data_IF_609528519278
#
_entry.id   IF_609528519278
#
_cell.length_a   1.000
_cell.length_b   1.000
_cell.length_c   1.000
_cell.angle_alpha   90.00
_cell.angle_beta   90.00
_cell.angle_gamma   90.00
#
_symmetry.space_group_name_H-M   'P 1'
#
loop_
_entity.id
_entity.type
_entity.pdbx_description
1 polymer ?
#
# COMPACT_ATOMS: atom_id res chain seq x y z
N UNK A 1 11.40 -65.99 40.07
CA UNK A 1 10.68 -66.57 38.60
C UNK A 1 11.18 -65.72 37.89
N UNK A 2 11.52 -66.66 37.12
CA UNK A 2 12.00 -67.18 35.70
C UNK A 2 11.79 -65.25 35.14
N UNK A 3 12.68 -64.60 33.69
CA UNK A 3 13.65 -65.35 33.18
C UNK A 3 14.27 -64.49 32.34
N UNK A 4 15.72 -64.35 31.25
CA UNK A 4 16.34 -64.43 30.35
C UNK A 4 15.53 -63.53 29.21
N UNK A 5 15.55 -62.81 28.72
CA UNK A 5 15.38 -62.80 26.91
C UNK A 5 16.06 -61.29 26.61
N UNK A 6 17.60 -60.93 26.06
CA UNK A 6 17.28 -60.35 25.03
C UNK A 6 16.82 -60.46 23.47
N UNK A 7 16.33 -60.11 22.56
CA UNK A 7 16.25 -59.85 21.40
C UNK A 7 16.33 -58.81 20.50
N UNK A 8 16.99 -58.65 19.23
CA UNK A 8 16.96 -57.69 18.43
C UNK A 8 15.84 -57.56 16.91
N UNK A 9 15.94 -55.90 16.67
CA UNK A 9 15.47 -55.97 15.24
C UNK A 9 13.66 -56.07 15.01
N UNK A 10 12.70 -55.26 14.41
CA UNK A 10 12.98 -55.31 12.98
C UNK A 10 11.51 -54.28 12.85
N UNK A 11 12.32 -53.74 11.80
CA UNK A 11 11.22 -52.41 11.25
C UNK A 11 9.78 -53.04 10.76
N UNK A 12 8.79 -52.57 10.99
CA UNK A 12 7.63 -52.91 9.88
C UNK A 12 7.26 -51.69 9.56
N UNK A 13 7.42 -51.29 8.19
CA UNK A 13 6.40 -50.22 7.49
C UNK A 13 4.97 -50.68 7.66
N UNK A 14 4.40 -50.13 7.81
CA UNK A 14 2.73 -50.13 7.38
C UNK A 14 2.19 -48.45 6.92
N UNK A 15 2.41 -48.54 5.51
CA UNK A 15 1.82 -47.71 5.14
C UNK A 15 -0.01 -47.62 4.93
N UNK A 16 -0.90 -46.70 5.58
CA UNK A 16 -1.96 -46.38 5.28
C UNK A 16 -2.32 -44.71 5.08
N UNK A 17 -2.94 -44.79 4.10
CA UNK A 17 -3.29 -43.39 3.58
C UNK A 17 -4.97 -43.20 4.50
N UNK A 18 -4.82 -42.22 5.17
CA UNK A 18 -6.03 -41.57 5.96
C UNK A 18 -6.36 -40.47 5.74
N UNK A 19 -7.00 -39.62 4.75
CA UNK A 19 -7.01 -37.73 5.22
C UNK A 19 -7.65 -37.42 6.55
N UNK A 20 -7.52 -36.13 7.06
CA UNK A 20 -8.20 -35.57 8.10
C UNK A 20 -7.14 -35.38 9.33
N UNK A 21 -6.40 -34.31 9.87
CA UNK A 21 -7.36 -32.87 10.01
C UNK A 21 -6.26 -32.31 9.94
N UNK A 22 -6.74 -31.54 8.89
CA UNK A 22 -6.73 -29.72 8.89
C UNK A 22 -7.10 -29.27 9.75
N UNK A 23 -6.07 -28.86 10.56
CA UNK A 23 -6.52 -27.93 11.89
C UNK A 23 -5.15 -27.35 12.54
N UNK A 24 -4.06 -27.69 12.15
CA UNK A 24 -2.96 -26.92 13.48
C UNK A 24 -2.07 -25.96 12.20
N UNK A 25 -2.03 -26.28 10.73
CA UNK A 25 -1.26 -25.14 10.24
C UNK A 25 -1.69 -23.63 10.07
N UNK A 26 -2.80 -23.14 10.74
CA UNK A 26 -3.26 -21.74 10.23
C UNK A 26 -2.93 -20.98 11.49
N UNK A 27 -2.60 -21.80 12.83
CA UNK A 27 -2.56 -20.70 13.50
C UNK A 27 -1.29 -20.27 13.61
N UNK A 28 0.23 -20.71 13.56
CA UNK A 28 1.95 -20.33 13.65
C UNK A 28 2.02 -18.99 12.15
N UNK A 29 1.11 -19.19 11.02
CA UNK A 29 0.88 -18.17 10.17
C UNK A 29 0.66 -16.77 10.42
N UNK A 30 -0.07 -16.17 12.20
CA UNK A 30 -0.17 -15.09 11.89
C UNK A 30 0.34 -14.30 13.19
N UNK A 31 1.03 -14.74 13.78
CA UNK A 31 2.53 -14.08 14.95
C UNK A 31 3.73 -13.41 14.34
N UNK A 32 3.90 -13.95 13.17
CA UNK A 32 5.15 -13.16 12.74
C UNK A 32 5.02 -11.97 11.81
N UNK A 33 3.97 -11.39 11.21
CA UNK A 33 3.76 -10.55 10.82
C UNK A 33 3.54 -9.00 11.38
N UNK A 34 3.38 -9.05 13.04
CA UNK A 34 2.76 -7.74 13.60
C UNK A 34 4.40 -7.21 13.67
N UNK A 35 6.07 -7.88 13.97
CA UNK A 35 7.29 -6.78 14.01
C UNK A 35 7.59 -6.42 12.93
N UNK A 36 7.21 -4.97 12.64
CA UNK A 36 8.00 -3.58 11.91
C UNK A 36 6.94 -2.75 12.11
N UNK A 37 5.95 -2.30 12.35
CA UNK A 37 4.60 -1.13 12.10
C UNK A 37 5.12 -0.49 13.34
N UNK A 38 6.30 0.36 13.77
CA UNK A 38 7.03 0.96 14.90
C UNK A 38 7.22 2.52 14.24
N UNK A 39 6.48 3.26 14.99
CA UNK A 39 6.85 5.22 14.49
C UNK A 39 8.38 4.76 15.60
N UNK A 40 9.11 4.46 15.38
CA UNK A 40 10.37 4.61 16.34
C UNK A 40 11.31 5.98 16.59
N UNK A 41 10.80 6.87 15.23
CA UNK A 41 11.27 8.61 15.98
C UNK A 41 10.44 9.69 16.45
N UNK A 42 10.67 9.72 17.76
CA UNK A 42 10.12 10.58 18.60
C UNK A 42 11.12 11.82 18.81
N UNK A 43 10.09 13.12 18.43
CA UNK A 43 10.25 14.68 18.46
C UNK A 43 9.53 14.90 19.62
N UNK A 44 10.16 16.14 20.62
CA UNK A 44 9.39 16.69 21.52
C UNK A 44 9.58 18.32 21.10
N UNK A 45 8.37 18.76 21.18
CA UNK A 45 7.67 19.93 21.09
C UNK A 45 8.44 21.17 22.07
N UNK A 46 9.24 22.19 21.63
CA UNK A 46 9.95 22.82 22.97
C UNK A 46 9.17 23.52 23.87
N UNK A 47 8.47 24.30 23.16
CA UNK A 47 7.55 25.28 24.30
C UNK A 47 6.22 24.39 25.12
N UNK A 48 5.57 23.38 23.63
CA UNK A 48 4.44 22.59 24.85
C UNK A 48 4.73 21.31 25.58
N UNK A 49 5.89 21.02 25.25
CA UNK A 49 6.18 19.29 25.55
C UNK A 49 5.59 17.99 24.68
N UNK A 50 4.77 18.72 24.03
CA UNK A 50 4.40 17.83 22.87
C UNK A 50 5.12 16.93 22.17
N UNK A 51 4.65 15.41 22.81
CA UNK A 51 5.67 14.58 21.98
C UNK A 51 4.84 14.23 20.67
N UNK A 52 6.04 14.15 19.43
CA UNK A 52 5.39 13.56 18.38
C UNK A 52 6.20 11.87 17.78
N UNK A 53 5.54 11.42 17.15
CA UNK A 53 5.96 10.35 16.38
C UNK A 53 5.98 10.83 14.64
N UNK A 54 7.11 9.89 14.05
CA UNK A 54 7.31 9.59 12.74
C UNK A 54 6.88 8.63 11.91
N UNK A 55 5.09 8.87 11.60
CA UNK A 55 4.91 8.12 10.33
C UNK A 55 6.03 7.52 9.32
N UNK A 56 6.52 6.49 9.15
CA UNK A 56 7.61 6.86 7.90
C UNK A 56 6.90 6.17 6.94
N UNK A 57 7.64 6.45 5.70
CA UNK A 57 7.64 6.34 4.23
C UNK A 57 7.41 4.53 3.53
N UNK A 58 7.21 3.48 4.54
CA UNK A 58 6.90 1.65 4.38
C UNK A 58 5.61 2.00 4.11
N UNK A 59 4.92 3.16 4.60
CA UNK A 59 3.16 2.76 4.41
C UNK A 59 2.64 3.22 2.81
N UNK A 60 3.64 2.85 2.11
CA UNK A 60 3.30 3.03 0.25
C UNK A 60 1.90 2.80 0.02
N UNK A 61 0.84 2.01 0.84
CA UNK A 61 -0.82 1.55 0.69
C UNK A 61 -1.42 1.02 1.62
N UNK A 62 -2.15 1.84 2.47
CA UNK A 62 -2.79 1.37 3.19
C UNK A 62 -4.33 1.21 3.11
N UNK A 63 -5.28 0.22 3.63
CA UNK A 63 -7.18 0.23 2.82
C UNK A 63 -7.93 0.88 4.10
N UNK A 64 -8.03 2.09 3.59
CA UNK A 64 -8.85 2.99 4.67
C UNK A 64 -10.31 2.37 4.66
N UNK A 65 -11.16 3.01 5.43
CA UNK A 65 -12.79 2.36 5.53
C UNK A 65 -12.50 0.92 6.45
N UNK A 66 -13.91 0.11 6.64
CA UNK A 66 -14.41 -1.13 7.03
C UNK A 66 -14.59 -2.07 6.17
N UNK A 67 -14.57 -3.11 6.22
CA UNK A 67 -15.05 -4.33 4.94
C UNK A 67 -16.43 -4.49 5.66
N UNK A 68 -17.45 -5.13 4.86
CA UNK A 68 -19.02 -4.93 4.74
C UNK A 68 -19.05 -6.09 6.12
N UNK A 69 -18.11 -6.49 6.52
CA UNK A 69 -18.35 -7.53 7.95
C UNK A 69 -18.11 -6.90 8.92
N UNK A 70 -17.19 -5.82 9.36
CA UNK A 70 -16.93 -5.17 10.68
C UNK A 70 -17.96 -4.74 11.26
N UNK A 71 -18.54 -5.30 12.47
CA UNK A 71 -19.58 -5.04 13.41
C UNK A 71 -19.69 -3.47 13.48
N UNK A 72 -20.91 -2.56 13.65
CA UNK A 72 -20.88 -1.04 13.75
C UNK A 72 -20.62 -0.44 12.40
N UNK A 73 -20.22 -0.65 11.20
CA UNK A 73 -19.78 0.20 10.40
C UNK A 73 -21.26 0.68 9.58
N UNK A 74 -20.81 1.61 9.11
CA UNK A 74 -21.78 2.77 8.00
C UNK A 74 -21.63 2.79 6.66
N UNK A 75 -22.45 2.72 5.77
CA UNK A 75 -22.18 3.31 4.33
C UNK A 75 -21.14 3.90 3.70
N UNK A 76 -20.98 4.77 4.54
CA UNK A 76 -19.90 6.28 4.11
C UNK A 76 -18.33 5.77 4.57
N UNK A 77 -18.12 4.37 4.74
CA UNK A 77 -16.90 3.60 5.29
C UNK A 77 -16.42 2.49 4.34
N UNK A 78 -16.55 3.11 3.04
CA UNK A 78 -16.41 2.26 1.96
C UNK A 78 -14.84 2.12 1.81
N UNK A 79 -14.01 0.86 1.47
CA UNK A 79 -12.45 0.23 1.69
C UNK A 79 -12.25 0.95 0.43
N UNK A 80 -10.98 1.89 0.44
CA UNK A 80 -10.26 1.60 -0.76
C UNK A 80 -8.72 2.19 -0.38
N UNK A 81 -8.09 1.89 -1.65
CA UNK A 81 -6.59 1.65 -0.84
C UNK A 81 -6.00 2.99 -1.57
N UNK A 82 -5.22 3.85 -0.50
CA UNK A 82 -4.55 5.24 -0.83
C UNK A 82 -3.11 5.13 -0.46
N UNK A 83 -2.26 6.20 -0.80
CA UNK A 83 -0.78 6.55 -0.10
C UNK A 83 -1.53 7.47 0.68
N UNK A 84 -0.19 7.17 1.56
CA UNK A 84 -0.26 8.30 2.95
C UNK A 84 1.56 8.57 2.85
N UNK A 85 2.11 9.92 2.89
CA UNK A 85 3.22 10.61 2.59
C UNK A 85 3.81 10.37 4.62
N UNK A 86 5.25 10.55 4.15
CA UNK A 86 5.43 10.65 5.58
C UNK A 86 5.09 11.86 6.33
N UNK A 87 4.94 11.64 7.57
CA UNK A 87 4.35 13.11 8.56
C UNK A 87 4.52 13.04 10.14
N UNK A 88 4.73 13.40 10.70
CA UNK A 88 4.89 13.62 12.40
C UNK A 88 3.46 13.70 13.00
N UNK A 89 2.98 12.48 13.85
CA UNK A 89 1.87 12.95 14.39
C UNK A 89 1.95 12.72 16.14
N UNK A 90 1.20 13.40 16.85
CA UNK A 90 1.32 13.55 17.98
C UNK A 90 1.27 12.56 18.90
N UNK A 91 1.70 11.86 19.91
CA UNK A 91 1.39 10.86 20.77
C UNK A 91 0.12 10.77 20.90
N UNK A 92 -0.54 11.54 22.17
CA UNK A 92 -1.57 11.92 22.19
C UNK A 92 -2.35 12.75 21.51
N UNK A 93 -3.69 13.13 22.71
CA UNK A 93 -4.21 14.32 22.20
C UNK A 93 -3.91 15.23 22.58
N UNK A 94 -4.16 16.49 22.37
CA UNK A 94 -3.22 18.07 22.86
C UNK A 94 -4.34 18.21 23.98
N UNK A 95 -3.92 17.66 25.57
CA UNK A 95 -3.95 17.89 26.99
C UNK A 95 -4.32 19.48 27.45
N UNK A 96 -5.20 19.56 28.23
CA UNK A 96 -4.97 20.92 28.76
C UNK A 96 -3.86 21.71 29.51
N UNK A 97 -2.77 21.13 29.77
CA UNK A 97 -1.54 21.50 30.37
C UNK A 97 -1.27 22.06 29.24
N UNK A 98 -0.84 21.67 27.90
CA UNK A 98 -0.66 22.29 26.68
C UNK A 98 -1.26 23.33 26.29
N UNK A 99 -2.46 23.08 26.18
CA UNK A 99 -3.56 24.13 25.54
C UNK A 99 -3.28 25.34 26.44
N UNK A 100 -3.30 25.62 28.08
CA UNK A 100 -2.88 27.11 28.49
C UNK A 100 -1.86 27.42 28.36
N UNK A 101 -0.73 26.84 27.55
CA UNK A 101 0.75 27.18 27.60
C UNK A 101 0.67 27.92 26.34
N UNK A 102 -0.55 27.84 25.05
CA UNK A 102 -0.78 28.44 24.39
C UNK A 102 -1.99 29.53 24.22
N UNK A 103 -3.15 29.11 25.08
CA UNK A 103 -4.49 30.00 24.74
C UNK A 103 -4.32 30.30 26.31
N UNK A 104 -5.31 31.27 26.22
CA UNK A 104 -6.03 32.15 27.42
C UNK A 104 -6.59 31.23 28.21
N UNK A 105 -7.60 30.35 28.03
CA UNK A 105 -8.67 30.47 28.66
C UNK A 105 -8.68 28.65 27.77
N UNK A 106 -9.47 27.96 29.28
CA UNK A 106 -9.55 26.55 29.04
C UNK A 106 -10.90 25.92 28.76
N UNK A 107 -11.63 26.00 27.30
CA UNK A 107 -13.07 25.24 27.04
C UNK A 107 -13.50 24.00 27.98
N UNK A 108 -12.23 23.04 28.10
CA UNK A 108 -12.93 22.28 28.90
C UNK A 108 -13.56 21.36 29.89
N UNK A 109 -14.85 20.84 29.49
CA UNK A 109 -15.76 20.34 30.41
C UNK A 109 -15.12 19.81 31.74
N UNK A 110 -14.42 18.93 31.84
CA UNK A 110 -13.29 18.27 32.58
C UNK A 110 -12.15 19.10 33.08
N UNK A 111 -11.68 18.94 34.26
CA UNK A 111 -10.76 19.63 34.22
C UNK A 111 -9.19 19.04 34.63
N UNK A 112 -7.91 18.92 34.19
CA UNK A 112 -6.75 18.14 34.56
C UNK A 112 -5.90 18.15 34.20
N UNK A 113 -4.72 18.72 34.56
CA UNK A 113 -3.34 19.45 33.30
C UNK A 113 -3.24 18.13 32.41
N UNK A 114 -3.53 16.75 32.76
CA UNK A 114 -3.03 15.48 31.83
C UNK A 114 -4.17 14.88 31.10
N UNK A 115 -5.49 15.70 31.46
CA UNK A 115 -6.70 15.36 30.77
C UNK A 115 -6.62 16.02 29.29
N UNK A 116 -7.12 15.35 28.04
CA UNK A 116 -7.26 15.85 26.65
C UNK A 116 -8.02 17.42 26.82
N UNK A 117 -7.63 18.12 25.82
CA UNK A 117 -8.37 19.35 25.64
C UNK A 117 -9.89 19.59 25.04
N UNK A 118 -11.12 19.12 25.57
CA UNK A 118 -12.01 19.02 25.28
C UNK A 118 -13.33 20.04 24.93
N UNK A 119 -14.27 20.01 24.14
CA UNK A 119 -15.08 21.06 24.10
C UNK A 119 -14.69 22.11 22.72
N UNK A 120 -13.70 21.68 22.35
CA UNK A 120 -13.02 22.49 21.18
C UNK A 120 -13.61 22.24 19.49
N UNK A 121 -13.96 23.73 19.60
CA UNK A 121 -14.48 23.74 18.07
C UNK A 121 -13.41 23.13 16.69
N UNK A 122 -13.56 22.94 15.94
CA UNK A 122 -12.37 23.00 14.59
C UNK A 122 -11.73 24.30 14.40
N UNK A 123 -12.69 25.23 14.53
CA UNK A 123 -11.88 27.03 14.75
C UNK A 123 -10.98 27.15 15.48
N UNK A 124 -11.44 26.37 16.91
CA UNK A 124 -10.41 27.22 18.15
C UNK A 124 -9.36 26.30 18.05
N UNK A 125 -9.43 24.75 17.71
CA UNK A 125 -8.07 24.01 17.01
C UNK A 125 -7.30 24.46 16.24
N UNK A 126 -7.58 25.62 15.02
CA UNK A 126 -6.88 26.08 14.46
C UNK A 126 -6.20 27.21 14.47
N UNK A 127 -7.17 27.96 15.39
CA UNK A 127 -6.58 29.09 16.55
C UNK A 127 -5.09 28.87 17.38
N UNK A 128 -5.41 27.97 18.41
CA UNK A 128 -4.42 26.78 18.70
C UNK A 128 -3.29 26.97 17.28
N UNK A 129 -3.36 26.28 16.69
CA UNK A 129 -2.53 25.56 15.68
C UNK A 129 -1.55 27.19 15.15
N UNK A 130 -2.67 27.75 15.15
CA UNK A 130 -1.98 29.25 14.03
C UNK A 130 -1.06 30.00 15.53
N UNK A 131 -1.77 29.65 16.85
CA UNK A 131 -0.52 30.09 17.73
C UNK A 131 0.59 29.86 18.05
N UNK A 132 0.56 28.44 17.65
CA UNK A 132 1.77 27.92 18.01
C UNK A 132 2.53 27.69 16.52
N UNK A 133 2.22 27.51 15.84
CA UNK A 133 2.77 27.96 14.56
C UNK A 133 3.35 29.44 14.39
N UNK A 134 3.13 30.36 15.40
CA UNK A 134 3.46 31.59 15.38
C UNK A 134 4.39 31.91 16.38
N UNK A 135 4.25 31.25 17.36
CA UNK A 135 5.38 30.70 18.49
C UNK A 135 6.78 30.11 17.98
N UNK A 136 6.50 29.03 17.46
CA UNK A 136 7.61 27.90 17.08
C UNK A 136 8.22 27.99 15.60
N UNK A 137 7.38 29.11 14.70
CA UNK A 137 8.20 28.96 13.48
C UNK A 137 7.89 27.64 12.83
N UNK A 138 7.33 26.55 13.32
CA UNK A 138 7.03 25.44 12.38
C UNK A 138 5.66 25.17 12.47
N UNK A 139 5.20 24.06 11.30
CA UNK A 139 3.70 24.11 10.23
C UNK A 139 3.12 22.77 10.97
N UNK A 140 2.66 23.31 12.08
CA UNK A 140 1.95 22.15 12.75
C UNK A 140 0.29 22.41 11.93
N UNK A 141 -0.69 21.35 12.07
CA UNK A 141 -1.89 21.55 11.12
C UNK A 141 -2.77 20.22 12.12
N UNK A 142 -3.65 20.10 12.00
CA UNK A 142 -4.91 18.76 12.21
C UNK A 142 -4.26 17.60 11.06
N UNK A 143 -4.41 16.27 11.61
CA UNK A 143 -4.00 15.19 10.59
C UNK A 143 -5.15 15.79 9.40
N UNK A 144 -4.38 14.61 8.20
CA UNK A 144 -5.85 14.36 7.38
C UNK A 144 -6.45 13.29 7.65
N UNK A 145 -8.09 13.03 7.28
CA UNK A 145 -8.26 11.83 7.49
C UNK A 145 -7.87 10.46 7.27
N UNK A 146 -7.21 10.51 6.53
CA UNK A 146 -6.29 9.19 5.61
C UNK A 146 -5.15 9.15 6.81
N UNK A 147 -3.85 10.11 7.23
CA UNK A 147 -3.16 9.83 7.84
C UNK A 147 -3.90 9.74 9.51
N UNK A 148 -4.89 10.29 10.16
CA UNK A 148 -5.51 10.02 11.50
C UNK A 148 -5.56 8.22 12.04
N UNK A 149 -6.57 7.60 10.27
CA UNK A 149 -6.99 6.56 10.03
C UNK A 149 -5.24 5.97 9.94
N UNK A 150 -4.64 5.76 9.08
CA UNK A 150 -3.32 5.21 9.38
C UNK A 150 -2.81 5.07 10.44
N UNK A 151 -2.64 5.93 11.05
CA UNK A 151 -2.05 6.97 12.38
C UNK A 151 -2.63 5.58 13.71
N UNK A 152 -4.36 5.46 13.62
CA UNK A 152 -4.78 4.59 14.38
C UNK A 152 -5.03 3.03 14.41
N UNK A 153 -4.99 2.82 12.91
CA UNK A 153 -4.83 1.03 12.38
C UNK A 153 -3.34 0.81 13.31
N UNK A 154 -2.36 1.73 12.94
CA UNK A 154 -0.92 1.32 12.95
C UNK A 154 -0.32 -0.08 12.17
N UNK A 155 -0.87 -0.25 11.28
CA UNK A 155 -0.66 -1.48 10.80
C UNK A 155 -1.88 -3.36 10.84
N UNK A 156 -2.63 -2.57 11.59
CA UNK A 156 -4.08 -3.65 11.71
C UNK A 156 -5.13 -3.73 10.98
N UNK A 157 -5.72 -4.77 10.20
CA UNK A 157 -6.98 -4.49 9.54
C UNK A 157 -7.92 -4.70 10.38
N UNK A 158 -8.13 -5.12 11.64
CA UNK A 158 -9.08 -4.94 12.66
C UNK A 158 -10.02 -3.94 12.72
N UNK A 159 -10.88 -4.08 13.52
CA UNK A 159 -12.11 -2.68 13.95
C UNK A 159 -11.34 -1.97 14.62
N UNK A 160 -10.40 -1.99 15.85
CA UNK A 160 -9.37 -1.39 16.88
C UNK A 160 -8.37 -2.27 17.11
N UNK A 161 -7.18 -1.19 16.94
CA UNK A 161 -5.66 -2.05 16.94
C UNK A 161 -5.20 -2.71 17.84
N UNK A 162 -6.34 -2.74 18.97
CA UNK A 162 -5.96 -3.78 19.45
C UNK A 162 -6.73 -5.58 19.06
N UNK A 163 -7.77 -5.01 18.04
CA UNK A 163 -8.75 -6.32 18.01
C UNK A 163 -9.80 -6.31 17.57
N UNK A 164 -10.87 -7.35 17.06
CA UNK A 164 -12.33 -6.83 16.35
C UNK A 164 -13.35 -6.37 17.62
N UNK A 165 -13.07 -6.99 19.01
CA UNK A 165 -13.67 -7.00 20.16
C UNK A 165 -13.51 -5.56 20.92
N UNK A 166 -14.21 -4.56 21.64
CA UNK A 166 -14.77 -3.59 22.67
C UNK A 166 -13.13 -4.33 23.32
N UNK A 167 -13.64 -5.47 24.32
CA UNK A 167 -12.67 -6.01 25.53
C UNK A 167 -13.05 -5.03 26.49
N UNK A 168 -12.49 -5.00 27.93
CA UNK A 168 -13.10 -4.11 29.07
C UNK A 168 -11.18 -3.22 28.74
N UNK A 169 -11.70 -2.16 29.27
CA UNK A 169 -10.44 -1.06 30.17
C UNK A 169 -9.51 -1.08 28.30
N UNK A 170 -9.63 -0.95 27.76
CA UNK A 170 -9.06 -0.88 26.35
C UNK A 170 -8.93 0.64 25.87
N UNK A 171 -9.86 1.07 26.54
CA UNK A 171 -10.50 2.55 25.65
C UNK A 171 -11.45 3.56 27.01
N UNK A 172 -11.64 5.09 26.85
CA UNK A 172 -12.50 5.50 27.78
C UNK A 172 -13.86 5.61 26.57
N UNK A 173 -14.85 4.94 26.90
CA UNK A 173 -15.85 4.64 26.07
C UNK A 173 -17.35 4.40 27.10
N UNK A 174 -18.96 4.41 25.66
CA UNK A 174 -19.86 4.39 26.54
C UNK A 174 -19.59 3.07 26.67
N UNK A 175 -19.72 2.03 27.84
CA UNK A 175 -19.71 0.50 28.22
C UNK A 175 -19.12 0.07 27.95
N UNK A 176 -17.63 0.38 27.63
CA UNK A 176 -16.35 -0.60 27.38
C UNK A 176 -15.58 -1.20 28.59
N UNK A 177 -16.17 -0.67 29.96
CA UNK A 177 -15.86 -1.82 30.99
C UNK A 177 -14.57 -1.22 31.43
N UNK A 178 -14.35 0.46 30.89
CA UNK A 178 -13.27 1.54 31.82
C UNK A 178 -13.51 2.20 32.88
N UNK A 179 -13.22 2.76 33.60
CA UNK A 179 -13.66 2.79 35.53
C UNK A 179 -13.90 4.54 35.27
N UNK A 180 -13.53 5.11 34.03
CA UNK A 180 -13.53 6.45 34.34
C UNK A 180 -15.23 7.31 33.36
N UNK A 181 -15.81 8.13 34.34
CA UNK A 181 -16.77 8.45 34.17
C UNK A 181 -16.42 9.75 33.77
N UNK A 182 -15.73 10.40 33.29
CA UNK A 182 -15.01 12.05 32.30
C UNK A 182 -14.00 10.99 31.45
N UNK A 183 -13.20 11.94 31.04
CA UNK A 183 -12.09 11.83 30.01
C UNK A 183 -11.05 11.23 31.24
N UNK A 184 -10.48 10.58 30.03
CA UNK A 184 -9.24 9.59 31.15
C UNK A 184 -8.11 10.93 31.24
N UNK A 185 -6.85 10.73 31.93
CA UNK A 185 -6.04 11.29 31.45
C UNK A 185 -4.95 10.83 30.26
N UNK A 186 -4.73 11.42 29.56
CA UNK A 186 -4.10 10.68 27.93
C UNK A 186 -3.07 9.94 28.41
N UNK A 187 -2.50 8.52 28.00
CA UNK A 187 -1.93 7.53 28.31
C UNK A 187 -2.52 6.71 29.18
N UNK A 188 -3.49 6.63 29.38
CA UNK A 188 -4.04 5.68 30.41
C UNK A 188 -4.54 4.58 30.21
N UNK A 189 -4.43 3.93 28.35
CA UNK A 189 -4.80 2.90 28.10
C UNK A 189 -2.94 2.51 27.44
N UNK A 190 -3.15 1.67 26.83
CA UNK A 190 -2.10 0.94 26.38
C UNK A 190 -2.24 1.69 24.87
N UNK A 191 -1.13 2.12 24.02
CA UNK A 191 -0.57 2.63 22.60
C UNK A 191 -0.64 1.43 21.62
N UNK A 192 -1.16 2.12 20.54
CA UNK A 192 -1.35 0.69 19.45
C UNK A 192 0.82 0.87 18.80
N UNK A 193 0.79 -0.23 17.94
CA UNK A 193 2.55 -0.47 17.37
C UNK A 193 3.09 0.87 16.63
N UNK A 194 2.28 1.99 16.41
CA UNK A 194 3.09 3.36 16.45
C UNK A 194 3.62 3.76 17.58
N UNK A 195 2.87 3.53 18.80
CA UNK A 195 3.29 4.80 19.86
C UNK A 195 2.23 5.49 20.71
N UNK A 196 1.40 5.22 19.88
CA UNK A 196 0.09 6.21 19.54
C UNK A 196 -0.97 6.30 20.86
N UNK A 197 -1.31 6.84 21.76
CA UNK A 197 -2.26 6.34 22.85
C UNK A 197 -3.60 7.22 22.17
N UNK A 198 -4.47 6.41 22.72
CA UNK A 198 -6.03 7.04 22.93
C UNK A 198 -6.54 7.60 21.32
N UNK A 199 -5.98 6.86 20.41
CA UNK A 199 -6.30 6.69 19.23
C UNK A 199 -8.13 6.23 18.90
N UNK A 200 -8.51 5.74 19.97
CA UNK A 200 -9.83 5.61 20.17
C UNK A 200 -10.36 5.53 21.01
N UNK A 201 -11.42 6.49 21.63
CA UNK A 201 -12.11 6.70 22.34
C UNK A 201 -11.58 7.60 23.35
N UNK A 202 -12.08 8.52 24.52
CA UNK A 202 -11.22 9.68 24.87
C UNK A 202 -12.03 10.93 24.78
N UNK A 203 -11.55 11.40 23.78
CA UNK A 203 -12.26 12.33 22.70
C UNK A 203 -12.82 12.28 21.56
N UNK A 204 -13.56 12.91 20.88
CA UNK A 204 -13.33 12.48 18.90
C UNK A 204 -12.30 13.98 18.68
N UNK A 205 -11.73 13.13 17.17
CA UNK A 205 -10.54 14.29 17.11
C UNK A 205 -10.84 14.87 15.80
N UNK A 206 -10.92 16.25 15.92
CA UNK A 206 -10.59 17.09 14.60
C UNK A 206 -9.91 16.84 13.66
N UNK A 207 -9.69 16.57 12.39
CA UNK A 207 -9.33 16.25 11.28
C UNK A 207 -9.17 17.59 10.66
N UNK A 208 -8.52 17.77 9.43
CA UNK A 208 -8.79 18.98 8.51
C UNK A 208 -9.57 18.36 6.62
N UNK A 209 -9.65 17.45 6.92
CA UNK A 209 -9.97 16.83 5.54
C UNK A 209 -11.90 17.42 5.71
N UNK A 210 -12.46 17.86 4.49
CA UNK A 210 -14.57 18.08 4.73
C UNK A 210 -14.96 16.98 4.77
N UNK A 211 -15.88 16.23 5.51
CA UNK A 211 -16.89 15.00 5.16
C UNK A 211 -17.43 14.91 4.02
N UNK A 212 -16.99 13.61 3.43
CA UNK A 212 -18.30 13.68 2.48
C UNK A 212 -18.83 11.86 2.36
N UNK A 213 -19.56 11.57 2.10
CA UNK A 213 -20.57 10.33 2.26
C UNK A 213 -19.68 9.33 1.48
N UNK A 214 -19.11 9.55 0.34
CA UNK A 214 -18.18 8.91 -0.49
C UNK A 214 -16.42 9.74 -0.63
N UNK A 215 -15.99 8.22 -0.35
CA UNK A 215 -14.11 8.90 -0.44
C UNK A 215 -14.14 9.42 -2.30
N UNK A 216 -13.30 10.30 -2.55
CA UNK A 216 -13.31 10.85 -3.65
C UNK A 216 -11.68 12.01 -3.58
N UNK A 217 -11.23 10.99 -2.80
CA UNK A 217 -9.59 11.68 -2.01
C UNK A 217 -9.83 12.55 -1.30
N UNK A 218 -10.79 13.73 -0.91
CA UNK A 218 -10.95 14.74 -0.12
C UNK A 218 -10.13 14.21 1.18
N UNK A 219 -10.69 12.96 1.82
CA UNK A 219 -9.65 12.29 3.05
C UNK A 219 -8.63 12.48 2.72
N UNK A 220 -7.68 12.52 1.59
CA UNK A 220 -6.08 12.95 2.06
C UNK A 220 -5.76 14.10 1.98
N UNK A 221 -6.33 15.29 1.94
CA UNK A 221 -6.04 16.61 1.63
C UNK A 221 -6.58 17.27 2.98
N UNK A 222 -6.24 18.39 3.47
CA UNK A 222 -6.66 19.79 4.67
C UNK A 222 -7.57 20.44 3.70
N UNK A 223 -8.45 20.68 3.56
CA UNK A 223 -9.20 21.78 3.00
C UNK A 223 -9.57 22.94 4.38
N UNK A 224 -9.84 24.54 3.63
CA UNK A 224 -10.12 25.77 4.15
C UNK A 224 -11.67 25.67 4.01
N UNK A 225 -12.75 26.20 4.78
CA UNK A 225 -14.02 26.89 4.50
C UNK A 225 -15.27 25.89 4.16
N UNK A 226 -14.67 24.49 4.87
CA UNK A 226 -15.23 22.96 4.91
C UNK A 226 -17.11 23.08 5.56
N UNK A 227 -17.84 22.91 4.82
CA UNK A 227 -19.13 22.78 5.78
C UNK A 227 -19.33 22.12 7.53
N UNK A 228 -19.04 21.24 7.06
CA UNK A 228 -18.16 20.17 7.94
C UNK A 228 -17.22 19.49 7.72
N UNK A 229 -16.71 19.39 8.92
CA UNK A 229 -15.34 18.97 8.98
C UNK A 229 -15.37 17.45 9.72
N UNK A 230 -14.66 16.54 9.32
CA UNK A 230 -14.44 14.73 9.64
C UNK A 230 -13.98 14.77 11.01
N UNK A 231 -14.63 14.06 12.18
CA UNK A 231 -14.16 13.67 13.47
C UNK A 231 -14.21 12.05 13.70
N UNK A 232 -12.87 11.76 14.03
CA UNK A 232 -12.68 10.13 14.17
C UNK A 232 -12.29 9.90 15.64
N UNK A 233 -11.94 8.64 15.67
CA UNK A 233 -12.25 7.74 17.41
C UNK A 233 -12.98 7.71 18.17
N UNK A 234 -13.83 8.34 17.89
CA UNK A 234 -15.09 7.74 19.31
C UNK A 234 -14.95 8.90 20.70
N UNK A 235 -15.46 8.84 21.62
CA UNK A 235 -15.00 9.62 22.64
C UNK A 235 -15.80 8.49 24.21
N UNK A 236 -15.75 9.02 24.84
CA UNK A 236 -16.10 8.67 26.42
C UNK A 236 -17.69 8.43 26.74
N UNK A 237 -18.91 8.92 25.98
CA UNK A 237 -20.07 8.52 25.97
C UNK A 237 -20.83 7.50 24.84
N UNK A 238 -19.88 7.35 24.20
CA UNK A 238 -20.02 6.78 22.62
C UNK A 238 -19.89 5.37 23.07
N UNK A 239 -21.12 4.65 22.45
CA UNK A 239 -20.84 2.85 22.73
C UNK A 239 -20.19 2.30 21.33
N UNK A 240 -19.49 1.52 22.11
CA UNK A 240 -17.88 0.71 21.16
C UNK A 240 -18.45 0.67 19.41
N UNK A 241 -19.51 1.10 18.61
CA UNK A 241 -19.43 0.80 17.41
C UNK A 241 -18.90 2.18 16.97
N UNK A 242 -19.16 3.45 17.81
CA UNK A 242 -18.10 4.64 17.14
C UNK A 242 -16.36 4.50 17.72
N UNK A 243 -16.10 3.81 18.31
CA UNK A 243 -14.77 3.41 19.04
C UNK A 243 -13.84 2.18 18.11
N UNK A 244 -14.08 2.33 16.44
CA UNK A 244 -13.35 1.78 15.66
C UNK A 244 -12.78 2.77 14.33
N UNK A 245 -11.19 2.24 13.92
CA UNK A 245 -10.59 3.11 13.40
C UNK A 245 -11.06 3.90 12.17
N UNK A 246 -11.94 2.89 11.57
CA UNK A 246 -13.29 3.53 10.30
C UNK A 246 -14.11 4.16 10.75
N UNK A 247 -14.44 4.33 11.96
CA UNK A 247 -15.68 5.10 12.52
C UNK A 247 -15.11 6.62 12.19
N UNK A 248 -16.76 7.28 11.56
CA UNK A 248 -16.48 8.33 10.94
C UNK A 248 -17.62 9.05 11.97
N UNK A 249 -17.44 10.44 11.99
CA UNK A 249 -18.34 11.37 12.67
C UNK A 249 -18.13 12.42 11.45
N UNK A 250 -18.89 14.06 11.85
CA UNK A 250 -18.85 14.89 11.84
C UNK A 250 -19.94 16.13 11.96
N UNK A 251 -18.71 17.44 11.55
CA UNK A 251 -19.77 18.53 12.54
C UNK A 251 -18.85 19.69 12.31
N UNK A 252 -19.38 20.36 12.51
CA UNK A 252 -19.50 22.32 11.68
C UNK A 252 -18.31 22.79 12.12
N UNK A 253 -17.40 23.63 11.59
CA UNK A 253 -16.06 24.32 12.36
C UNK A 253 -16.48 25.16 13.16
N UNK A 254 -17.88 26.09 13.20
CA UNK A 254 -18.51 26.55 14.27
C UNK A 254 -19.48 26.09 14.60
N UNK A 255 -19.75 26.32 16.23
CA UNK A 255 -21.10 25.95 16.50
C UNK A 255 -21.22 24.83 18.04
N UNK A 256 -21.92 25.01 18.64
CA UNK A 256 -22.40 24.22 19.97
C UNK A 256 -21.91 22.77 19.37
N UNK A 257 -21.27 22.36 20.05
CA UNK A 257 -20.88 21.15 19.69
C UNK A 257 -21.66 19.85 20.77
N UNK A 258 -23.09 19.73 20.19
CA UNK A 258 -24.28 18.60 20.89
C UNK A 258 -23.26 17.17 20.80
N UNK A 259 -23.12 16.98 22.19
CA UNK A 259 -22.38 15.81 22.70
C UNK A 259 -20.72 15.92 23.20
N UNK A 260 -20.90 17.28 23.38
CA UNK A 260 -18.77 17.90 24.01
C UNK A 260 -18.07 16.92 23.74
N UNK A 261 -17.72 16.08 23.60
CA UNK A 261 -16.11 15.57 23.67
C UNK A 261 -15.72 15.18 22.45
N UNK A 262 -15.48 16.57 21.84
CA UNK A 262 -14.51 16.83 21.44
C UNK A 262 -12.82 17.63 20.95
N UNK A 263 -11.66 16.79 21.31
CA UNK A 263 -10.91 17.22 20.77
C UNK A 263 -9.64 17.55 19.86
N UNK A 264 -8.68 17.33 20.03
CA UNK A 264 -7.60 17.21 18.49
C UNK A 264 -6.01 16.65 18.89
N UNK A 265 -5.52 15.96 18.01
CA UNK A 265 -4.20 15.61 18.01
C UNK A 265 -3.52 16.72 16.78
N UNK A 266 -2.33 16.82 16.51
CA UNK A 266 -1.32 17.70 15.98
C UNK A 266 -0.57 16.62 14.72
N UNK A 267 -0.57 16.98 13.62
CA UNK A 267 0.39 16.80 12.89
C UNK A 267 1.27 17.40 11.91
N UNK A 268 2.15 17.21 11.56
CA UNK A 268 3.27 18.10 10.54
C UNK A 268 3.88 17.39 9.44
N UNK A 269 3.71 18.16 8.71
CA UNK A 269 5.42 17.44 7.48
C UNK A 269 6.44 17.61 7.60
N UNK A 270 7.35 16.31 6.80
CA UNK A 270 8.74 16.24 7.33
C UNK A 270 9.24 16.87 6.18
N UNK A 271 8.50 17.56 5.58
CA UNK A 271 9.61 18.76 4.59
C UNK A 271 9.87 19.65 5.49
N UNK A 272 10.12 19.91 6.19
CA UNK A 272 10.28 21.16 6.93
C UNK A 272 11.63 20.42 8.34
N UNK A 273 12.21 19.53 7.85
CA UNK A 273 13.47 19.31 8.37
C UNK A 273 15.13 19.73 7.77
N UNK A 274 15.26 21.09 8.22
CA UNK A 274 16.29 21.59 8.18
C UNK A 274 17.02 21.08 9.57
N UNK A 275 18.40 20.84 8.83
CA UNK A 275 19.24 20.27 10.13
C UNK A 275 19.33 19.68 11.29
N UNK A 276 18.79 19.07 12.35
CA UNK A 276 19.67 18.60 13.47
C UNK A 276 19.40 17.78 14.01
N UNK A 277 19.17 16.65 14.26
CA UNK A 277 19.31 14.90 14.90
C UNK A 277 20.10 14.63 15.64
N UNK A 278 20.89 14.47 16.46
CA UNK A 278 22.02 13.66 16.71
C UNK A 278 21.27 12.25 17.16
N UNK A 279 21.67 11.20 16.17
CA UNK A 279 21.31 9.58 16.52
C UNK A 279 22.11 9.18 17.62
N UNK A 280 21.57 8.26 18.40
CA UNK A 280 21.83 7.00 19.77
C UNK A 280 20.82 6.12 18.81
N UNK A 281 22.18 4.83 19.08
CA UNK A 281 21.51 3.63 18.47
C UNK A 281 20.69 2.75 19.73
N UNK A 282 19.61 2.46 18.61
CA UNK A 282 18.89 1.11 19.69
C UNK A 282 18.88 0.08 18.26
N UNK A 283 18.94 -1.04 18.74
CA UNK A 283 19.41 -2.15 17.98
C UNK A 283 18.16 -3.01 16.75
N UNK A 284 18.68 -3.77 16.46
CA UNK A 284 17.51 -4.36 14.87
C UNK A 284 17.13 -5.39 15.53
N UNK A 285 15.44 -5.85 14.92
CA UNK A 285 15.52 -7.35 14.61
C UNK A 285 16.26 -7.52 13.38
N UNK A 286 16.68 -8.82 13.92
CA UNK A 286 18.05 -9.43 13.04
C UNK A 286 17.04 -10.10 12.15
N UNK A 287 16.30 -9.81 10.78
CA UNK A 287 16.51 -10.05 9.15
C UNK A 287 17.89 -10.39 8.84
N UNK A 288 17.70 -12.07 8.35
CA UNK A 288 18.93 -12.29 7.71
C UNK A 288 19.35 -11.73 6.49
N UNK A 289 20.56 -11.10 6.76
CA UNK A 289 21.28 -10.99 5.79
C UNK A 289 22.14 -11.17 5.26
N UNK A 290 21.93 -11.91 3.89
CA UNK A 290 23.46 -12.85 3.20
C UNK A 290 23.79 -12.28 1.95
N UNK A 291 24.85 -12.33 1.62
CA UNK A 291 25.26 -11.75 0.33
C UNK A 291 25.31 -12.65 -0.87
N UNK A 292 25.16 -12.54 -1.99
CA UNK A 292 25.56 -13.65 -3.25
C UNK A 292 26.80 -13.14 -3.82
N UNK A 293 27.53 -14.34 -3.71
CA UNK A 293 29.11 -13.96 -4.91
C UNK A 293 28.61 -14.51 -5.72
N UNK A 294 28.88 -13.50 -6.39
CA UNK A 294 28.68 -13.84 -7.96
C UNK A 294 29.83 -15.07 -8.91
N UNK A 295 30.87 -14.78 -8.33
CA UNK A 295 32.20 -15.77 -8.55
C UNK A 295 31.67 -17.86 -8.30
N UNK A 296 31.91 -17.52 -7.41
CA UNK A 296 31.71 -19.16 -6.44
C UNK A 296 29.53 -19.60 -6.91
N UNK A 297 28.44 -18.67 -6.77
CA UNK A 297 27.23 -18.61 -7.09
C UNK A 297 26.93 -19.44 -5.88
N UNK A 298 26.87 -18.51 -4.69
CA UNK A 298 27.15 -19.06 -2.77
C UNK A 298 26.36 -18.10 -2.27
N UNK A 299 25.08 -18.40 -1.55
CA UNK A 299 25.16 -17.61 -0.61
C UNK A 299 25.91 -17.73 0.78
N UNK A 300 26.80 -16.72 1.18
CA UNK A 300 27.50 -16.39 2.50
C UNK A 300 26.41 -15.26 3.47
N UNK A 301 26.93 -15.16 4.51
CA UNK A 301 26.59 -14.07 5.68
C UNK A 301 27.87 -12.86 5.98
N UNK A 302 29.18 -13.12 5.44
CA UNK A 302 30.12 -12.40 4.85
C UNK A 302 29.59 -11.61 3.68
N UNK A 303 30.06 -10.26 3.75
CA UNK A 303 29.95 -9.17 2.73
C UNK A 303 31.51 -9.33 2.03
N UNK A 304 31.74 -9.81 1.09
CA UNK A 304 33.34 -9.78 0.26
C UNK A 304 33.61 -8.58 -0.79
N UNK A 305 32.73 -7.91 -1.04
CA UNK A 305 32.38 -6.45 -1.92
C UNK A 305 31.46 -5.77 -1.75
N UNK A 306 31.78 -4.35 -1.86
CA UNK A 306 30.60 -3.30 -2.04
C UNK A 306 29.86 -3.07 -2.68
N UNK A 307 29.74 -4.04 -3.97
CA UNK A 307 29.29 -4.33 -5.43
C UNK A 307 28.13 -5.54 -5.08
N UNK A 308 28.18 -6.44 -4.19
CA UNK A 308 28.06 -7.36 -4.13
C UNK A 308 26.15 -6.98 -3.95
N UNK A 309 25.10 -8.23 -4.16
CA UNK A 309 23.97 -8.61 -4.28
C UNK A 309 23.88 -8.77 -2.86
N UNK A 310 23.08 -8.08 -2.43
CA UNK A 310 22.59 -8.10 -0.64
C UNK A 310 20.88 -8.61 -0.94
N UNK A 311 20.50 -10.13 -0.02
CA UNK A 311 19.34 -10.23 0.12
C UNK A 311 19.26 -9.40 1.91
N UNK A 312 17.70 -9.29 1.95
CA UNK A 312 17.30 -9.10 3.18
C UNK A 312 15.97 -9.49 3.36
N UNK A 313 15.88 -10.89 4.08
CA UNK A 313 14.48 -11.70 3.80
C UNK A 313 14.25 -13.29 4.77
N UNK A 314 13.35 -13.81 4.45
CA UNK A 314 13.53 -15.26 4.91
C UNK A 314 14.82 -15.86 4.53
N UNK A 315 15.14 -16.86 5.30
CA UNK A 315 16.23 -17.82 5.15
C UNK A 315 15.85 -19.02 5.36
N UNK A 316 16.04 -20.68 4.65
CA UNK A 316 16.06 -21.75 4.96
C UNK A 316 17.08 -22.18 4.26
N UNK A 317 18.35 -22.86 5.09
CA UNK A 317 19.07 -23.65 4.29
C UNK A 317 20.51 -22.75 3.89
N UNK A 318 20.50 -21.89 4.38
CA UNK A 318 21.30 -20.33 4.52
C UNK A 318 20.97 -19.70 2.92
N UNK A 319 19.76 -19.81 2.46
CA UNK A 319 19.50 -19.51 0.94
C UNK A 319 17.97 -18.82 1.25
N UNK A 320 18.18 -18.15 0.11
CA UNK A 320 16.84 -16.89 0.26
C UNK A 320 15.55 -17.97 -0.07
N UNK A 321 14.61 -17.73 0.77
CA UNK A 321 13.31 -19.00 0.90
C UNK A 321 12.10 -18.00 1.98
N UNK A 322 11.08 -18.00 0.71
CA UNK A 322 9.62 -16.73 1.46
C UNK A 322 10.49 -15.39 0.99
N UNK A 323 9.59 -14.46 1.70
CA UNK A 323 9.50 -13.41 1.16
C UNK A 323 10.53 -12.77 1.54
N UNK A 324 11.66 -11.93 0.44
CA UNK A 324 12.32 -10.86 0.95
C UNK A 324 12.64 -9.96 -0.27
N UNK A 325 13.59 -9.21 -0.47
CA UNK A 325 14.30 -8.26 -0.86
C UNK A 325 16.20 -8.43 -1.15
N UNK A 326 15.89 -8.61 -2.63
CA UNK A 326 17.68 -8.89 -3.34
C UNK A 326 17.83 -7.55 -3.77
N UNK A 327 18.58 -6.57 -3.48
CA UNK A 327 19.80 -5.86 -3.91
C UNK A 327 21.08 -5.94 -4.82
N UNK A 328 20.60 -5.56 -6.38
CA UNK A 328 21.38 -5.86 -7.05
C UNK A 328 22.31 -4.34 -7.50
N UNK A 329 22.90 -4.43 -8.30
CA UNK A 329 23.74 -3.56 -8.89
C UNK A 329 23.30 -2.35 -9.71
N UNK A 330 21.91 -3.16 -10.18
CA UNK A 330 21.22 -2.05 -11.67
C UNK A 330 19.97 -2.28 -11.25
N UNK A 331 19.92 -2.52 -10.14
CA UNK A 331 18.21 -2.68 -9.69
C UNK A 331 17.83 -3.45 -8.52
N UNK A 332 16.77 -3.52 -8.44
CA UNK A 332 16.27 -4.94 -7.08
C UNK A 332 15.16 -5.83 -7.58
N UNK A 333 14.76 -7.00 -6.95
CA UNK A 333 13.78 -7.89 -6.49
C UNK A 333 12.96 -7.74 -5.34
N UNK A 334 11.81 -7.76 -4.94
CA UNK A 334 11.14 -7.75 -3.85
C UNK A 334 10.23 -8.87 -4.04
N UNK A 335 9.72 -9.46 -3.44
CA UNK A 335 8.94 -10.77 -3.50
C UNK A 335 8.98 -12.24 -2.65
N UNK A 336 8.31 -12.99 -3.64
CA UNK A 336 8.86 -14.44 -2.89
C UNK A 336 9.95 -14.90 -3.80
N UNK A 337 10.09 -16.05 -3.10
CA UNK A 337 11.48 -17.14 -3.11
C UNK A 337 11.74 -17.88 -2.93
N UNK A 338 11.95 -19.28 -3.44
CA UNK A 338 11.97 -20.53 -3.76
C UNK A 338 13.01 -20.93 -3.84
N UNK A 339 14.28 -21.48 -2.80
CA UNK A 339 15.44 -22.03 -3.16
C UNK A 339 16.40 -21.02 -3.81
N UNK A 340 16.88 -19.91 -3.13
CA UNK A 340 17.44 -18.77 -4.13
C UNK A 340 17.04 -17.78 -5.04
N UNK A 341 15.50 -18.18 -5.36
CA UNK A 341 15.50 -17.86 -6.75
C UNK A 341 14.04 -17.10 -6.69
N UNK A 342 13.94 -16.38 -7.54
CA UNK A 342 12.35 -14.97 -7.65
C UNK A 342 11.51 -16.35 -7.78
N UNK A 343 10.34 -16.39 -7.11
CA UNK A 343 9.18 -17.54 -7.96
C UNK A 343 8.18 -16.39 -6.87
N UNK A 344 7.18 -17.58 -7.34
CA UNK A 344 5.82 -16.41 -7.00
C UNK A 344 5.35 -15.25 -7.55
N UNK A 345 4.88 -14.23 -6.32
CA UNK A 345 4.84 -12.89 -7.18
C UNK A 345 5.83 -11.99 -6.05
N UNK A 346 5.86 -10.96 -7.20
CA UNK A 346 7.20 -10.04 -7.09
C UNK A 346 7.27 -8.43 -8.02
N UNK A 347 7.88 -8.23 -7.92
CA UNK A 347 8.57 -6.61 -8.37
C UNK A 347 10.00 -6.82 -8.77
N UNK A 348 10.35 -6.52 -9.73
CA UNK A 348 11.74 -6.36 -10.16
C UNK A 348 12.07 -4.96 -11.05
N UNK A 349 12.80 -3.97 -10.09
CA UNK A 349 13.38 -2.75 -10.66
C UNK A 349 14.48 -3.07 -11.55
N UNK A 350 14.49 -2.72 -13.19
CA UNK A 350 15.57 -2.61 -13.40
C UNK A 350 15.68 -1.28 -13.96
N UNK A 351 16.83 -0.64 -13.00
CA UNK A 351 17.14 0.77 -12.74
C UNK A 351 16.93 1.60 -14.49
N UNK A 352 17.57 1.51 -15.45
CA UNK A 352 17.86 1.84 -16.55
C UNK A 352 17.04 1.15 -17.42
N UNK A 353 15.68 0.10 -17.01
CA UNK A 353 15.00 -0.11 -18.29
C UNK A 353 13.55 -0.24 -17.90
N UNK A 354 13.01 -0.19 -16.79
CA UNK A 354 11.80 0.04 -16.51
C UNK A 354 11.36 -0.81 -14.90
N UNK A 355 10.02 -1.16 -14.96
CA UNK A 355 9.49 -2.46 -14.21
C UNK A 355 9.00 -3.21 -13.81
N UNK A 356 9.07 -4.57 -13.58
CA UNK A 356 8.19 -5.50 -13.84
C UNK A 356 7.48 -5.92 -12.54
N UNK A 357 6.20 -6.01 -12.28
CA UNK A 357 5.20 -6.29 -11.24
C UNK A 357 4.71 -8.07 -12.37
N UNK A 358 4.51 -9.03 -11.17
CA UNK A 358 3.97 -9.93 -12.03
C UNK A 358 4.16 -11.56 -11.36
N UNK A 359 4.29 -12.14 -11.62
CA UNK A 359 4.80 -14.11 -11.70
C UNK A 359 6.25 -13.90 -11.85
N UNK A 360 6.58 -14.69 -10.68
CA UNK A 360 8.05 -15.34 -11.23
C UNK A 360 8.54 -16.29 -10.76
N UNK A 361 9.39 -17.68 -11.76
CA UNK A 361 9.83 -18.90 -11.68
C UNK A 361 11.02 -18.68 -11.86
N UNK A 362 11.73 -19.08 -11.15
CA UNK A 362 13.24 -19.87 -11.51
C UNK A 362 14.16 -18.02 -12.23
N UNK A 363 14.18 -17.29 -11.29
CA UNK A 363 14.55 -15.94 -12.01
C UNK A 363 13.61 -15.23 -13.06
N UNK A 364 12.90 -15.80 -13.37
CA UNK A 364 12.43 -15.01 -14.71
C UNK A 364 10.66 -14.64 -14.79
N UNK A 365 10.31 -14.02 -15.30
CA UNK A 365 8.65 -14.29 -15.11
C UNK A 365 8.28 -14.68 -16.19
N UNK A 366 6.86 -15.37 -15.24
CA UNK A 366 6.16 -16.25 -16.17
C UNK A 366 5.15 -15.88 -15.52
N UNK A 367 4.02 -16.73 -16.05
CA UNK A 367 2.36 -16.38 -16.02
C UNK A 367 2.21 -14.94 -16.09
N UNK A 368 1.05 -14.19 -15.97
CA UNK A 368 0.59 -12.61 -15.62
C UNK A 368 1.89 -11.76 -15.19
N UNK A 369 1.48 -10.30 -16.06
CA UNK A 369 2.76 -9.59 -15.54
C UNK A 369 2.47 -7.94 -16.25
N UNK A 370 3.00 -7.04 -15.93
CA UNK A 370 2.87 -5.84 -15.90
C UNK A 370 4.51 -5.05 -16.42
N UNK A 371 5.01 -5.07 -16.93
CA UNK A 371 6.13 -4.23 -17.21
C UNK A 371 5.64 -3.14 -18.25
N UNK A 372 6.70 -1.78 -16.83
CA UNK A 372 6.54 -0.62 -17.61
C UNK A 372 7.77 0.26 -17.83
N UNK A 373 7.93 0.56 -19.29
CA UNK A 373 9.38 0.91 -19.36
C UNK A 373 9.76 2.48 -19.14
N UNK A 374 10.67 2.72 -19.27
CA UNK A 374 10.86 3.73 -18.75
C UNK A 374 10.89 4.91 -20.19
N UNK A 375 10.82 4.82 -21.21
CA UNK A 375 9.99 5.57 -22.12
C UNK A 375 8.46 5.93 -22.50
N UNK A 376 7.84 5.19 -21.05
CA UNK A 376 6.29 5.18 -20.49
C UNK A 376 5.37 4.10 -21.92
N UNK A 377 6.54 3.60 -22.49
CA UNK A 377 6.01 1.97 -23.21
C UNK A 377 5.31 1.01 -21.46
N UNK A 378 4.59 0.19 -22.32
CA UNK A 378 3.92 -0.63 -21.12
C UNK A 378 3.56 -1.98 -22.14
N UNK A 379 3.62 -3.42 -21.11
CA UNK A 379 3.25 -4.43 -21.49
C UNK A 379 1.75 -4.80 -20.65
N UNK A 380 1.11 -5.50 -20.94
CA UNK A 380 0.12 -6.34 -19.92
C UNK A 380 -0.14 -7.86 -20.55
N UNK A 381 0.31 -8.43 -19.80
CA UNK A 381 0.22 -9.71 -20.42
C UNK A 381 1.22 -11.33 -19.90
N UNK A 382 1.01 -12.29 -20.65
CA UNK A 382 1.54 -13.51 -20.38
C UNK A 382 3.16 -13.28 -20.75
N UNK A 383 3.68 -14.27 -19.88
CA UNK A 383 5.46 -14.40 -19.71
C UNK A 383 5.67 -15.96 -19.27
N UNK A 384 6.71 -16.52 -20.77
CA UNK A 384 6.85 -17.49 -20.19
C UNK A 384 8.84 -17.35 -20.84
N UNK A 385 9.47 -17.60 -19.36
CA UNK A 385 10.80 -18.17 -19.47
C UNK A 385 11.62 -16.43 -19.60
N UNK A 386 11.01 -15.60 -18.67
CA UNK A 386 11.19 -13.69 -18.92
C UNK A 386 10.81 -13.39 -20.15
N UNK A 387 10.18 -13.91 -20.77
CA UNK A 387 9.87 -13.43 -22.71
C UNK A 387 8.21 -13.09 -22.47
N UNK A 388 7.78 -12.17 -23.57
CA UNK A 388 6.48 -11.95 -23.48
C UNK A 388 5.67 -13.24 -24.41
N UNK A 389 4.72 -13.73 -23.92
CA UNK A 389 4.31 -14.97 -24.35
C UNK A 389 2.93 -14.93 -24.48
N UNK A 390 2.05 -15.50 -25.02
CA UNK A 390 0.47 -15.64 -24.92
C UNK A 390 -0.36 -14.82 -25.41
N UNK A 391 -1.14 -14.25 -24.37
CA UNK A 391 -1.74 -13.19 -25.04
C UNK A 391 -1.59 -11.90 -24.19
N UNK A 392 -1.17 -10.61 -25.08
CA UNK A 392 -0.38 -9.46 -24.21
C UNK A 392 -1.47 -7.93 -24.60
N UNK A 393 -0.95 -7.01 -24.33
CA UNK A 393 -0.95 -5.46 -24.83
C UNK A 393 -0.08 -4.82 -24.39
N UNK A 394 0.51 -4.11 -25.61
CA UNK A 394 1.66 -2.99 -25.73
C UNK A 394 0.81 -1.94 -26.39
N UNK A 395 1.34 -0.85 -25.32
CA UNK A 395 0.58 0.72 -25.06
C UNK A 395 2.29 1.10 -25.36
N UNK A 396 2.01 2.21 -26.54
CA UNK A 396 2.68 3.27 -26.63
C UNK A 396 2.45 4.44 -25.75
N UNK A 397 3.61 5.07 -25.54
CA UNK A 397 3.21 6.78 -24.58
C UNK A 397 2.10 7.60 -25.69
N UNK A 398 2.10 7.86 -26.93
CA UNK A 398 1.75 8.60 -28.05
C UNK A 398 0.03 7.91 -28.31
N UNK A 399 -0.52 6.87 -27.58
CA UNK A 399 -1.59 6.15 -27.37
C UNK A 399 -2.27 4.87 -28.35
N UNK A 400 -0.86 5.02 -28.95
CA UNK A 400 -0.79 3.72 -30.17
C UNK A 400 -0.66 2.26 -29.33
N UNK A 401 -1.59 1.39 -29.88
CA UNK A 401 -1.46 0.15 -29.31
C UNK A 401 -1.56 -1.03 -29.64
N UNK A 402 -0.89 -2.21 -29.04
CA UNK A 402 -0.84 -3.52 -29.84
C UNK A 402 -1.90 -4.85 -29.28
N UNK A 403 -2.98 -5.72 -29.43
CA UNK A 403 -3.66 -6.37 -28.69
C UNK A 403 -3.43 -7.78 -29.59
N UNK A 404 -2.54 -8.37 -29.16
CA UNK A 404 -2.57 -9.85 -29.45
C UNK A 404 -1.81 -11.01 -29.23
N UNK A 405 -0.86 -12.08 -29.98
CA UNK A 405 -0.57 -12.91 -29.39
C UNK A 405 1.28 -13.04 -29.56
N UNK A 406 2.01 -13.36 -28.50
CA UNK A 406 2.91 -13.26 -28.36
C UNK A 406 4.26 -14.56 -28.31
N UNK A 407 5.14 -14.79 -28.86
CA UNK A 407 5.99 -16.05 -29.10
C UNK A 407 7.66 -15.33 -28.82
N UNK A 408 7.95 -15.69 -27.59
CA UNK A 408 9.34 -15.45 -27.20
C UNK A 408 9.57 -13.59 -27.32
N UNK A 409 8.92 -12.93 -27.48
CA UNK A 409 9.37 -11.28 -27.34
C UNK A 409 8.84 -10.81 -28.40
N UNK A 410 8.29 -11.28 -29.32
CA UNK A 410 8.04 -10.82 -30.59
C UNK A 410 6.06 -11.27 -30.68
N UNK A 411 5.65 -9.82 -31.51
CA UNK A 411 4.09 -10.26 -31.76
C UNK A 411 4.19 -11.74 -33.12
N UNK A 412 3.47 -12.10 -32.69
CA UNK A 412 3.19 -13.51 -33.97
C UNK A 412 1.79 -14.21 -33.55
N UNK A 413 1.12 -14.74 -34.63
CA UNK A 413 -0.11 -15.03 -34.76
C UNK A 413 -0.52 -13.83 -35.32
N UNK A 414 -2.29 -13.86 -34.63
CA UNK A 414 -3.52 -13.15 -34.96
C UNK A 414 -3.16 -11.82 -33.98
N UNK A 415 -3.33 -10.75 -34.37
CA UNK A 415 -3.15 -9.01 -33.54
C UNK A 415 -3.39 -7.92 -34.07
N UNK A 416 -3.94 -7.25 -33.49
CA UNK A 416 -4.59 -5.84 -33.66
C UNK A 416 -3.30 -4.75 -33.58
N UNK A 417 -3.34 -3.86 -34.52
CA UNK A 417 -2.45 -2.67 -34.31
C UNK A 417 -2.80 -1.48 -33.91
N UNK A 418 -3.16 -0.68 -33.48
CA UNK A 418 -4.16 0.79 -33.93
C UNK A 418 -2.95 2.11 -33.60
N UNK A 419 -3.09 2.67 -34.34
CA UNK A 419 -2.11 3.91 -34.30
C UNK A 419 -2.87 5.32 -33.97
N UNK A 420 -1.56 6.06 -33.10
CA UNK A 420 -2.19 7.05 -32.73
C UNK A 420 -3.04 8.05 -33.84
N UNK A 421 -2.42 7.78 -34.99
CA UNK A 421 -3.73 8.46 -35.52
C UNK A 421 -5.09 7.79 -36.23
N UNK A 422 -5.41 7.38 -35.57
CA UNK A 422 -6.46 6.57 -35.83
C UNK A 422 -6.77 5.16 -36.40
N UNK A 423 -5.35 4.88 -37.84
CA UNK A 423 -5.36 3.81 -38.42
C UNK A 423 -5.16 2.60 -37.89
N UNK A 424 -5.49 1.56 -38.49
CA UNK A 424 -5.74 0.20 -37.68
C UNK A 424 -5.01 -1.25 -38.19
N UNK A 425 -4.44 -2.17 -38.11
CA UNK A 425 -4.28 -3.50 -38.58
C UNK A 425 -4.73 -4.45 -37.79
N UNK A 426 -5.69 -4.95 -38.19
CA UNK A 426 -5.99 -6.39 -37.98
C UNK A 426 -5.67 -7.57 -38.88
N UNK A 427 -4.39 -8.73 -38.77
CA UNK A 427 -4.32 -9.91 -39.84
C UNK A 427 -3.33 -10.27 -38.48
N UNK A 428 -2.73 -11.68 -39.50
CA UNK A 428 -1.31 -11.99 -39.61
C UNK A 428 -0.47 -11.38 -38.95
N UNK A 429 0.78 -12.06 -38.12
CA UNK A 429 1.66 -11.53 -37.41
C UNK A 429 2.70 -12.44 -37.58
N UNK A 430 3.71 -12.61 -38.34
CA UNK A 430 5.19 -13.64 -38.06
C UNK A 430 6.36 -12.53 -37.48
N UNK A 431 7.27 -12.80 -36.25
CA UNK A 431 8.26 -12.58 -36.09
C UNK A 431 8.20 -10.79 -36.03
N UNK A 432 7.43 -10.46 -35.48
CA UNK A 432 6.85 -8.95 -35.25
C UNK A 432 6.44 -8.07 -36.04
N UNK A 433 6.08 -8.61 -37.54
CA UNK A 433 5.89 -8.05 -38.90
C UNK A 433 4.96 -8.70 -39.39
N UNK A 434 3.75 -7.96 -40.16
CA UNK A 434 2.53 -8.01 -40.87
C UNK A 434 3.16 -9.11 -41.69
N UNK A 435 2.62 -10.20 -41.82
CA UNK A 435 3.00 -11.51 -42.56
C UNK A 435 1.81 -12.67 -42.57
N UNK A 436 1.11 -12.93 -43.39
CA UNK A 436 -0.37 -13.64 -43.60
C UNK A 436 -1.12 -12.49 -44.47
N UNK A 437 -2.43 -13.08 -44.18
CA UNK A 437 -3.74 -12.33 -43.93
C UNK A 437 -3.91 -11.37 -43.20
N UNK A 438 -4.39 -10.23 -43.68
CA UNK A 438 -5.00 -9.34 -42.89
C UNK A 438 -5.98 -8.37 -43.51
N UNK A 439 -5.90 -7.10 -42.51
CA UNK A 439 -6.71 -5.83 -42.93
C UNK A 439 -5.95 -4.89 -42.42
N UNK A 440 -5.60 -3.92 -43.44
CA UNK A 440 -4.95 -2.02 -42.74
C UNK A 440 -6.29 -1.42 -43.36
N UNK A 441 -6.12 -0.48 -42.12
CA UNK A 441 -7.12 0.57 -42.34
C UNK A 441 -6.80 1.55 -42.07
N UNK A 442 -7.08 2.79 -42.69
CA UNK A 442 -6.69 4.38 -43.09
C UNK A 442 -7.78 4.89 -42.13
N UNK A 443 -7.30 6.08 -41.57
CA UNK A 443 -7.47 7.01 -40.79
C UNK A 443 -9.28 7.70 -41.52
N UNK A 444 -8.87 7.84 -42.78
CA UNK A 444 -10.21 8.35 -43.90
C UNK A 444 -10.96 7.15 -44.29
N UNK A 445 -11.09 6.19 -43.99
CA UNK A 445 -11.70 5.08 -44.38
C UNK A 445 -11.32 4.00 -45.33
N UNK A 446 -10.33 4.30 -46.08
CA UNK A 446 -10.03 3.41 -46.81
C UNK A 446 -9.15 2.28 -46.41
N UNK A 447 -9.19 0.93 -47.23
CA UNK A 447 -8.31 -0.24 -46.63
C UNK A 447 -8.11 -1.24 -47.75
N UNK A 448 -7.13 -2.02 -47.11
CA UNK A 448 -5.92 -2.69 -47.96
C UNK A 448 -6.11 -4.01 -47.26
N UNK A 449 -6.84 -4.91 -48.19
CA UNK A 449 -7.45 -6.45 -47.59
C UNK A 449 -6.61 -7.28 -48.15
N UNK A 450 -5.78 -8.97 -47.94
CA UNK A 450 -5.10 -9.65 -48.55
C UNK A 450 -4.29 -10.14 -48.18
N UNK A 451 -2.70 -9.87 -48.50
CA UNK A 451 -1.67 -10.98 -48.08
C UNK A 451 -0.49 -9.85 -47.72
N UNK A 452 0.58 -9.93 -46.86
CA UNK A 452 1.19 -9.10 -46.32
C UNK A 452 2.74 -10.26 -46.49
N UNK A 453 4.12 -9.59 -46.70
CA UNK A 453 5.35 -10.18 -46.40
C UNK A 453 6.17 -9.68 -45.46
N UNK A 454 6.35 -9.78 -44.73
CA UNK A 454 7.21 -8.75 -43.95
C UNK A 454 7.19 -7.32 -43.97
N UNK A 455 5.84 -6.85 -43.33
CA UNK A 455 5.18 -5.70 -43.56
C UNK A 455 4.91 -4.72 -44.84
N UNK A 456 5.10 -5.75 -45.83
CA UNK A 456 5.39 -5.56 -47.36
C UNK A 456 3.51 -5.72 -47.84
N UNK A 457 2.31 -5.30 -48.32
CA UNK A 457 1.65 -5.57 -49.08
C UNK A 457 2.19 -6.63 -50.14
N UNK A 458 1.19 -8.03 -50.51
CA UNK A 458 1.80 -9.16 -51.23
C UNK A 458 0.93 -8.88 -52.57
N UNK A 459 -0.41 -9.85 -52.00
CA UNK A 459 -1.31 -10.00 -52.69
C UNK A 459 -3.12 -9.34 -52.03
N UNK A 460 -3.28 -8.30 -52.53
CA UNK A 460 -4.14 -7.48 -51.95
C UNK A 460 -5.14 -6.62 -52.71
N UNK A 461 -6.34 -6.19 -52.32
CA UNK A 461 -7.11 -5.24 -53.13
C UNK A 461 -7.40 -3.76 -52.28
N UNK A 462 -6.84 -2.74 -52.76
CA UNK A 462 -7.59 -1.24 -51.74
C UNK A 462 -8.92 -0.88 -51.88
N UNK A 463 -9.43 -0.51 -51.04
CA UNK A 463 -10.95 -0.17 -51.10
C UNK A 463 -10.94 1.11 -50.67
N UNK A 464 -12.13 1.77 -51.62
CA UNK A 464 -12.23 3.07 -50.87
C UNK A 464 -13.47 3.04 -49.59
N UNK A 465 -13.93 4.21 -48.77
CA UNK A 465 -14.77 4.17 -47.78
C UNK A 465 -15.89 3.56 -48.32
N UNK A 466 -16.79 4.39 -50.16
CA UNK A 466 -17.64 3.35 -49.83
C UNK A 466 -17.68 1.52 -50.35
N UNK A 467 -16.08 0.91 -50.05
CA UNK A 467 -16.10 -0.45 -50.70
C UNK A 467 -15.90 -1.11 -51.89
N UNK A 468 -15.55 0.07 -52.33
CA UNK A 468 -15.28 0.02 -54.30
C UNK A 468 -13.68 -0.71 -54.28
N UNK A 469 -13.47 -1.48 -54.99
CA UNK A 469 -12.01 -1.43 -55.22
C UNK A 469 -11.57 -0.57 -56.07
N UNK A 470 -10.50 0.07 -55.82
CA UNK A 470 -9.67 0.79 -56.41
C UNK A 470 -8.46 0.56 -56.87
N UNK A 471 -7.02 -0.05 -55.95
CA UNK A 471 -6.43 -0.77 -56.26
C UNK A 471 -6.14 -2.20 -56.48
N UNK A 472 -5.24 -2.95 -57.21
CA UNK A 472 -4.70 -4.40 -56.91
C UNK A 472 -3.46 -4.30 -56.74
N UNK A 473 -3.14 -5.41 -55.77
CA UNK A 473 -1.20 -5.20 -55.32
C UNK A 473 -1.41 -6.85 -56.01
N UNK A 474 -0.23 -7.21 -56.91
CA UNK A 474 -0.10 -9.37 -57.22
C UNK A 474 1.28 -8.78 -56.83
N UNK A 475 2.08 -9.91 -56.02
CA UNK A 475 3.51 -10.05 -56.13
C UNK A 475 4.02 -8.85 -55.73
N UNK A 476 3.36 -8.03 -54.93
CA UNK A 476 4.31 -7.04 -54.27
C UNK A 476 4.48 -5.64 -55.19
N UNK A 477 3.64 -6.08 -56.21
CA UNK A 477 3.57 -5.04 -57.75
C UNK A 477 2.14 -4.54 -57.83
N UNK A 478 2.16 -3.12 -58.18
CA UNK A 478 0.59 -2.66 -58.71
C UNK A 478 0.40 -3.27 -59.71
N UNK A 479 -1.11 -3.91 -60.27
CA UNK A 479 -1.63 -4.86 -61.22
C UNK A 479 -2.22 -3.33 -62.53
N UNK A 480 -1.05 -3.49 -63.11
CA UNK A 480 -1.29 -2.15 -64.33
C UNK A 480 -2.50 -2.64 -64.91
#
# INVERSE_FOLDING_TARGET
MKNTGTLTIIIIMFLSVGCANKASKQVILAKDVEQNIIAKEVWTETVTGMKFRKIPRKSIFFRIGSPSTEQGRKDDEKQHTLRVEKYWIAETEVTQKQWNTIMSFNPSKFKGDDLPVDSVSWNLAQKFIKTLNTRTGKKFRLPTEAEWELAARAGTTTARYWGEEIGENNANCGKCGDSWDNTAPVKSFAPNNFGLYDMLGNVWEWTCSEYKKTYDDIEQRCVSGARLYVLRGGALNNSAKHVRAASRAKSRPAGKLRGFNCGFRLAMDTSNEESTATVIAVEEVKKATIYFDRTTKKWSLEKKDRKQPRYVGEIADGIPSGNGALYLPHGFYEGEFYNGKFNGQGKRLYFEKGKLVGEFKNNKAHGQGTYTYLNGDKYVGEYKKGKKHGRGTFTWPNGSEYVGYWKFGKREGHGIRTYSNGGKYEGEWKNGLFDGQGTYIFEDGRRYEGEWKNDKIWNAKMYNKEGNVIKEIVKGKIKQ
#
